data_IF_372739372554
#
_entry.id   IF_372739372554
#
_cell.length_a   1.000
_cell.length_b   1.000
_cell.length_c   1.000
_cell.angle_alpha   90.00
_cell.angle_beta   90.00
_cell.angle_gamma   90.00
#
_symmetry.space_group_name_H-M   'P 1'
#
loop_
_entity.id
_entity.type
_entity.pdbx_description
1 polymer ?
#
# COMPACT_ATOMS: atom_id res chain seq x y z
N UNK A 1 -15.34 30.30 -2.51
CA UNK A 1 -13.86 30.47 -1.43
C UNK A 1 -13.52 29.94 -0.08
N UNK A 2 -14.51 30.05 0.73
CA UNK A 2 -13.79 29.95 1.90
C UNK A 2 -14.44 28.82 3.18
N UNK A 3 -14.74 27.37 1.94
CA UNK A 3 -15.22 26.46 3.04
C UNK A 3 -13.98 25.23 2.72
N UNK A 4 -12.87 25.46 2.17
CA UNK A 4 -11.94 24.47 1.84
C UNK A 4 -11.33 23.97 3.66
N UNK A 5 -11.10 25.00 4.54
CA UNK A 5 -10.46 24.53 5.82
C UNK A 5 -11.62 23.93 6.53
N UNK A 6 -12.83 23.70 6.71
CA UNK A 6 -13.57 23.06 7.40
C UNK A 6 -13.82 21.29 7.20
N UNK A 7 -13.92 21.32 5.65
CA UNK A 7 -13.56 19.98 5.00
C UNK A 7 -12.30 19.01 5.21
N UNK A 8 -11.24 20.25 5.85
CA UNK A 8 -9.86 19.17 6.42
C UNK A 8 -10.34 18.74 8.26
N UNK A 9 -10.70 19.40 8.37
CA UNK A 9 -11.56 19.46 9.89
C UNK A 9 -12.45 18.28 10.45
N UNK A 10 -13.17 18.35 9.79
CA UNK A 10 -14.38 17.48 9.68
C UNK A 10 -14.30 15.80 9.36
N UNK A 11 -12.73 15.60 9.37
CA UNK A 11 -12.43 14.19 9.34
C UNK A 11 -13.07 13.63 7.76
N UNK A 12 -13.55 14.31 6.92
CA UNK A 12 -13.81 13.58 5.46
C UNK A 12 -12.62 13.51 5.05
N UNK A 13 -11.10 12.92 5.16
CA UNK A 13 -10.64 13.07 4.10
C UNK A 13 -10.87 12.71 3.11
N UNK A 14 -10.64 13.67 1.95
CA UNK A 14 -11.47 13.69 0.59
C UNK A 14 -9.74 12.73 0.29
N UNK A 15 -10.74 12.21 -1.50
CA UNK A 15 -9.22 11.78 -2.34
C UNK A 15 -8.39 12.49 -2.50
N UNK A 16 -9.56 14.02 -2.39
CA UNK A 16 -7.85 14.78 -2.25
C UNK A 16 -6.87 15.32 -1.53
N UNK A 17 -7.01 14.91 -0.51
CA UNK A 17 -6.05 15.09 0.67
C UNK A 17 -4.82 13.99 0.82
N UNK A 18 -5.29 12.73 0.24
CA UNK A 18 -4.44 11.10 0.39
C UNK A 18 -3.67 11.79 -0.95
N UNK A 19 -4.19 12.48 -2.08
CA UNK A 19 -3.55 12.99 -3.33
C UNK A 19 -2.31 13.93 -2.73
N UNK A 20 -2.49 14.78 -2.09
CA UNK A 20 -1.64 15.74 -1.60
C UNK A 20 -0.95 15.54 -1.05
N UNK A 21 -1.15 14.49 0.30
CA UNK A 21 -0.05 13.96 1.12
C UNK A 21 1.10 13.17 0.29
N UNK A 22 0.33 12.38 0.02
CA UNK A 22 1.41 11.33 -0.88
C UNK A 22 2.11 12.44 -2.20
N UNK A 23 1.79 13.36 -3.09
CA UNK A 23 3.05 14.48 -3.21
C UNK A 23 3.84 14.57 -2.80
N UNK A 24 3.51 15.02 -1.28
CA UNK A 24 4.69 15.52 -0.28
C UNK A 24 5.82 14.52 -0.13
N UNK A 25 5.04 13.29 0.23
CA UNK A 25 5.64 12.23 0.70
C UNK A 25 6.87 11.60 -1.03
N UNK A 26 6.63 11.60 -1.66
CA UNK A 26 7.16 11.59 -3.20
C UNK A 26 7.85 12.86 -3.16
N UNK A 27 7.53 13.96 -3.05
CA UNK A 27 8.81 14.82 -3.62
C UNK A 27 9.78 14.94 -2.10
N UNK A 28 9.25 14.36 -0.88
CA UNK A 28 10.50 14.00 -0.06
C UNK A 28 11.69 12.63 0.02
N UNK A 29 10.81 11.55 -0.28
CA UNK A 29 11.58 10.29 -0.70
C UNK A 29 11.94 9.90 -2.48
N UNK A 30 11.47 10.65 -3.16
CA UNK A 30 11.60 10.56 -4.22
C UNK A 30 10.34 9.53 -4.61
N UNK A 31 9.84 9.70 -5.91
CA UNK A 31 8.50 8.95 -6.69
C UNK A 31 8.99 7.45 -6.71
N UNK A 32 10.38 6.96 -6.87
CA UNK A 32 10.67 5.67 -6.79
C UNK A 32 10.89 4.84 -5.41
N UNK A 33 10.85 5.72 -4.75
CA UNK A 33 11.28 4.86 -3.26
C UNK A 33 10.01 4.00 -2.92
N UNK A 34 8.92 4.75 -2.99
CA UNK A 34 7.45 3.98 -1.87
C UNK A 34 7.03 3.07 -3.05
N UNK A 35 7.42 2.57 -4.17
CA UNK A 35 7.13 1.56 -4.88
C UNK A 35 8.60 0.61 -4.71
N UNK A 36 9.52 0.65 -4.69
CA UNK A 36 10.79 -0.24 -4.37
C UNK A 36 10.71 -0.88 -3.04
N UNK A 37 10.32 -0.27 -2.15
CA UNK A 37 10.46 -0.59 -0.65
C UNK A 37 8.67 -1.44 -0.51
N UNK A 38 7.33 -1.38 -1.47
CA UNK A 38 6.56 -2.27 -1.45
C UNK A 38 7.01 -3.24 -2.36
N UNK A 39 7.62 -3.35 -3.27
CA UNK A 39 8.26 -4.43 -4.35
C UNK A 39 8.98 -5.17 -3.53
N UNK A 40 9.96 -5.04 -2.49
CA UNK A 40 10.64 -5.30 -1.24
C UNK A 40 9.71 -5.89 0.07
N UNK A 41 8.98 -5.69 0.35
CA UNK A 41 7.74 -5.98 1.27
C UNK A 41 6.95 -6.99 0.77
N UNK A 42 6.75 -6.76 -0.94
CA UNK A 42 5.72 -8.13 -1.14
C UNK A 42 6.58 -8.95 -1.26
N UNK A 43 7.54 -9.25 -2.18
CA UNK A 43 8.53 -10.40 -2.01
C UNK A 43 8.76 -11.01 -0.40
N UNK A 44 9.19 -10.18 0.83
CA UNK A 44 9.40 -10.47 1.54
C UNK A 44 7.57 -11.31 2.58
N UNK A 45 6.72 -10.55 1.89
CA UNK A 45 5.24 -11.05 2.49
C UNK A 45 4.79 -12.17 1.97
N UNK A 46 5.18 -12.57 0.87
CA UNK A 46 4.72 -13.51 -0.60
C UNK A 46 6.05 -14.95 0.14
N UNK A 47 7.03 -14.72 0.87
CA UNK A 47 8.03 -15.62 0.86
C UNK A 47 7.33 -16.10 2.10
N UNK A 48 6.98 -15.09 3.74
CA UNK A 48 6.56 -15.47 5.02
C UNK A 48 5.36 -16.36 4.81
N UNK A 49 4.34 -16.06 3.41
CA UNK A 49 2.94 -16.62 3.03
C UNK A 49 3.22 -18.63 2.83
N UNK A 50 4.35 -18.07 1.84
CA UNK A 50 4.75 -19.67 1.42
C UNK A 50 5.24 -20.42 2.89
N UNK A 51 6.26 -19.98 3.34
CA UNK A 51 6.66 -20.64 4.87
C UNK A 51 5.40 -20.96 5.66
N UNK A 52 4.81 -20.14 5.85
CA UNK A 52 3.80 -19.89 6.60
C UNK A 52 2.22 -21.47 6.56
N UNK A 53 2.01 -21.26 4.89
CA UNK A 53 0.72 -21.75 4.55
C UNK A 53 1.54 -23.26 4.24
N UNK A 54 2.20 -23.69 3.73
CA UNK A 54 3.33 -24.54 3.05
C UNK A 54 2.84 -24.36 1.34
N UNK A 55 3.70 -24.66 0.63
CA UNK A 55 3.40 -24.39 -0.77
C UNK A 55 2.28 -24.37 -1.00
N UNK A 56 1.34 -23.50 -1.52
CA UNK A 56 -0.08 -23.29 -1.89
C UNK A 56 0.00 -24.24 -3.32
N UNK A 57 0.93 -24.60 -3.97
CA UNK A 57 1.04 -25.84 -5.13
C UNK A 57 0.70 -27.07 -4.55
N UNK A 58 1.08 -27.19 -3.58
CA UNK A 58 1.16 -29.23 -2.55
C UNK A 58 -0.08 -29.14 -2.45
N UNK A 59 -0.90 -27.93 -1.96
CA UNK A 59 -2.39 -28.45 -1.62
C UNK A 59 -3.75 -28.65 -2.82
N UNK A 60 -2.80 -28.61 -4.34
CA UNK A 60 -3.73 -28.99 -5.42
C UNK A 60 -3.68 -30.29 -6.10
N UNK A 61 -3.32 -31.19 -5.48
CA UNK A 61 -2.72 -32.62 -5.85
C UNK A 61 -3.68 -34.23 -5.13
N UNK A 62 -4.32 -33.33 -4.23
CA UNK A 62 -5.30 -34.90 -3.22
C UNK A 62 -6.83 -34.93 -4.04
N UNK A 63 -6.81 -34.64 -5.61
CA UNK A 63 -8.25 -35.06 -5.87
C UNK A 63 -8.20 -35.08 -7.37
N UNK A 64 -7.47 -36.58 -7.33
CA UNK A 64 -8.19 -37.28 -8.49
C UNK A 64 -7.87 -38.49 -7.76
#
# INVERSE_FOLDING_TARGET
MSTFPLSILLGIVGPWQIVLVVVVLLLLFGGKKIPELMRGLGQGLNEFKKAKDGDPNEKKDESK
#
